data_IF_886993854919
#
_entry.id   IF_886993854919
#
_cell.length_a   1.000
_cell.length_b   1.000
_cell.length_c   1.000
_cell.angle_alpha   90.00
_cell.angle_beta   90.00
_cell.angle_gamma   90.00
#
_symmetry.space_group_name_H-M   'P 1'
#
loop_
_entity.id
_entity.type
_entity.pdbx_description
1 polymer ?
#
# COMPACT_ATOMS: atom_id res chain seq x y z
N UNK A 1 22.74 36.76 -25.58
CA UNK A 1 22.12 36.74 -23.96
C UNK A 1 20.79 35.90 -24.41
N UNK A 2 20.67 34.42 -24.26
CA UNK A 2 18.82 33.86 -24.64
C UNK A 2 18.78 32.63 -24.34
N UNK A 3 19.97 31.95 -23.36
CA UNK A 3 19.76 30.99 -22.96
C UNK A 3 19.76 30.29 -21.66
N UNK A 4 19.23 31.68 -20.77
CA UNK A 4 18.85 31.73 -19.23
C UNK A 4 17.81 30.64 -18.65
N UNK A 5 16.64 30.21 -19.68
CA UNK A 5 15.71 30.41 -19.33
C UNK A 5 14.99 28.98 -19.20
N UNK A 6 15.50 27.88 -19.96
CA UNK A 6 15.52 26.80 -20.23
C UNK A 6 15.87 25.43 -19.19
N UNK A 7 16.75 26.00 -18.19
CA UNK A 7 17.57 24.88 -17.56
C UNK A 7 16.62 25.12 -16.95
N UNK A 8 15.87 25.73 -16.31
CA UNK A 8 14.82 25.48 -14.41
C UNK A 8 13.48 24.56 -14.45
N UNK A 9 13.36 24.49 -15.53
CA UNK A 9 12.29 23.30 -15.63
C UNK A 9 13.13 21.49 -15.29
N UNK A 10 14.06 21.40 -15.46
CA UNK A 10 14.56 19.93 -15.32
C UNK A 10 14.91 19.75 -13.87
N UNK A 11 14.86 20.74 -13.33
CA UNK A 11 15.39 20.45 -11.40
C UNK A 11 14.21 19.89 -10.52
N UNK A 12 13.14 20.05 -11.04
CA UNK A 12 11.82 19.77 -10.35
C UNK A 12 11.54 18.91 -9.94
N UNK A 13 12.30 17.72 -10.43
CA UNK A 13 11.29 16.12 -10.13
C UNK A 13 11.95 15.67 -9.67
N UNK A 14 11.77 15.90 -7.94
CA UNK A 14 11.72 14.94 -7.08
C UNK A 14 10.42 14.10 -6.93
N UNK A 15 10.97 12.62 -7.82
CA UNK A 15 9.97 12.13 -7.70
C UNK A 15 9.41 11.52 -6.12
N UNK A 16 8.15 11.94 -5.94
CA UNK A 16 7.64 11.47 -4.77
C UNK A 16 7.51 9.94 -5.51
N UNK A 17 8.12 8.90 -4.99
CA UNK A 17 7.94 7.25 -5.45
C UNK A 17 6.60 7.47 -4.25
N UNK A 18 5.43 7.16 -5.27
CA UNK A 18 4.31 7.34 -5.12
C UNK A 18 4.75 5.72 -4.60
N UNK A 19 3.90 5.18 -3.04
CA UNK A 19 3.96 4.23 -2.74
C UNK A 19 2.22 3.71 -3.52
N UNK A 20 2.77 2.50 -4.53
CA UNK A 20 1.64 2.00 -5.03
C UNK A 20 0.93 0.84 -4.06
N UNK A 21 1.40 0.53 -2.83
CA UNK A 21 0.71 -0.31 -2.16
C UNK A 21 -0.12 0.15 -2.18
N UNK A 22 -1.53 -0.67 -1.74
CA UNK A 22 -2.75 -0.72 -1.75
C UNK A 22 -2.87 -0.61 -0.14
N UNK A 23 -3.40 0.75 0.62
CA UNK A 23 -3.60 0.71 1.79
C UNK A 23 -5.17 0.64 2.18
N UNK A 24 -5.28 -0.40 2.12
CA UNK A 24 -7.19 -0.78 3.30
C UNK A 24 -7.78 -0.38 4.68
N UNK A 25 -6.59 0.07 5.38
CA UNK A 25 -7.12 0.66 6.45
C UNK A 25 -7.39 2.14 6.30
N UNK A 26 -6.79 3.07 5.31
CA UNK A 26 -7.20 4.11 5.08
C UNK A 26 -8.66 4.38 4.07
N UNK A 27 -8.94 3.52 3.13
CA UNK A 27 -9.90 3.60 2.56
C UNK A 27 -11.20 2.68 2.73
N UNK A 28 -11.09 2.28 3.92
CA UNK A 28 -12.35 1.09 4.47
C UNK A 28 -12.64 1.91 6.38
N UNK A 29 -11.70 2.06 6.59
CA UNK A 29 -11.59 3.00 7.99
C UNK A 29 -10.95 4.28 8.48
N UNK A 30 -10.12 4.91 7.26
CA UNK A 30 -9.62 6.14 7.74
C UNK A 30 -8.62 6.10 8.41
N UNK A 31 -7.49 5.00 8.76
CA UNK A 31 -6.60 4.95 9.29
C UNK A 31 -5.32 5.15 8.51
N UNK A 32 -4.15 5.92 8.74
CA UNK A 32 -2.86 5.41 7.96
C UNK A 32 -2.13 4.60 8.00
N UNK A 33 -1.99 3.95 6.74
CA UNK A 33 -1.10 2.68 6.66
C UNK A 33 0.43 2.81 7.57
N UNK A 34 0.84 1.92 8.06
CA UNK A 34 2.10 1.08 8.54
C UNK A 34 3.07 1.84 7.61
N UNK A 35 4.20 2.41 7.86
CA UNK A 35 5.97 2.42 7.37
C UNK A 35 5.92 0.68 7.16
N UNK A 36 6.92 0.67 6.67
CA UNK A 36 7.53 -0.55 5.95
C UNK A 36 8.32 -1.34 6.79
N UNK A 37 8.06 -3.21 7.00
CA UNK A 37 8.59 -3.41 8.02
C UNK A 37 8.26 -3.38 9.00
N UNK A 38 6.96 -2.49 9.44
CA UNK A 38 6.70 -2.65 10.77
C UNK A 38 5.72 -4.02 10.95
N UNK A 39 5.93 -4.31 12.14
CA UNK A 39 5.65 -5.55 12.50
C UNK A 39 3.88 -5.83 12.84
N UNK A 40 3.47 -6.79 12.73
CA UNK A 40 2.10 -7.19 13.09
C UNK A 40 1.86 -7.07 14.68
N UNK A 41 0.94 -5.94 15.23
CA UNK A 41 0.51 -5.80 16.47
C UNK A 41 -0.29 -6.67 16.85
N UNK A 42 -1.23 -6.92 16.14
CA UNK A 42 -2.88 -7.69 16.16
C UNK A 42 -3.62 -7.65 15.11
N UNK A 43 -4.39 -8.99 14.62
CA UNK A 43 -5.52 -9.01 13.70
C UNK A 43 -6.72 -8.96 13.91
N UNK A 44 -7.39 -8.42 13.80
CA UNK A 44 -9.11 -7.73 13.81
C UNK A 44 -10.02 -9.35 13.59
N UNK A 45 -11.23 -8.85 14.33
CA UNK A 45 -12.44 -10.16 13.44
C UNK A 45 -12.44 -10.43 12.05
N UNK A 46 -12.00 -9.51 11.02
CA UNK A 46 -12.32 -9.77 9.55
C UNK A 46 -10.53 -10.03 9.11
N UNK A 47 -9.63 -10.40 9.90
CA UNK A 47 -8.86 -10.74 9.71
C UNK A 47 -7.78 -9.74 8.97
N UNK A 48 -7.59 -8.53 9.38
CA UNK A 48 -6.93 -7.33 9.08
C UNK A 48 -5.58 -7.18 9.89
N UNK A 49 -4.51 -7.15 9.41
CA UNK A 49 -3.47 -7.02 10.12
C UNK A 49 -3.18 -5.71 10.74
N UNK A 50 -2.84 -5.00 11.65
CA UNK A 50 -2.61 -3.66 12.35
C UNK A 50 -1.53 -3.68 12.99
N UNK A 51 -0.62 -2.76 12.95
CA UNK A 51 0.15 -2.56 13.60
C UNK A 51 0.42 -1.28 14.80
N UNK A 52 1.46 -0.75 15.32
CA UNK A 52 1.70 0.42 16.08
C UNK A 52 2.28 1.14 15.89
N UNK A 53 2.31 2.47 16.04
CA UNK A 53 3.80 3.00 15.53
C UNK A 53 3.61 4.52 16.12
N UNK A 54 4.70 4.44 16.99
CA UNK A 54 4.76 6.01 17.74
C UNK A 54 2.94 6.48 18.77
N UNK A 55 2.56 4.79 19.15
CA UNK A 55 1.31 5.06 19.90
C UNK A 55 -0.42 5.20 19.31
N UNK A 56 0.07 5.00 17.53
CA UNK A 56 -0.82 5.39 16.57
C UNK A 56 -1.22 4.30 15.80
N UNK A 57 -2.12 3.55 15.89
CA UNK A 57 -2.93 2.12 15.32
C UNK A 57 -2.80 2.89 13.79
N UNK A 58 -2.00 1.77 12.97
CA UNK A 58 -1.80 1.94 11.53
C UNK A 58 -2.39 0.70 10.72
N UNK A 59 -2.84 0.30 9.92
CA UNK A 59 -3.24 -0.86 8.94
C UNK A 59 -1.85 -1.23 8.20
N UNK A 60 -1.65 -2.52 8.29
CA UNK A 60 -0.59 -2.99 7.53
C UNK A 60 -0.64 -3.49 6.56
N UNK A 61 -0.09 -2.67 5.86
CA UNK A 61 0.47 -2.76 3.86
C UNK A 61 0.51 -4.27 3.31
N UNK A 62 -0.83 -5.35 3.03
CA UNK A 62 -0.72 -5.97 2.27
C UNK A 62 0.49 -5.91 1.14
N UNK A 63 1.00 -6.81 0.78
CA UNK A 63 2.12 -7.33 -0.70
C UNK A 63 1.11 -6.48 -1.53
N UNK A 64 2.19 -6.63 -3.16
CA UNK A 64 1.32 -6.08 -4.47
C UNK A 64 -0.05 -6.50 -4.80
N UNK A 65 -1.42 -6.27 -4.45
CA UNK A 65 -2.70 -6.58 -4.58
C UNK A 65 -2.98 -6.63 -5.83
N UNK A 66 -2.51 -7.18 -7.17
CA UNK A 66 -2.58 -7.34 -8.14
C UNK A 66 -4.09 -7.83 -8.81
N UNK A 67 -4.87 -8.53 -8.20
CA UNK A 67 -6.63 -8.12 -8.27
C UNK A 67 -7.27 -7.18 -8.47
N UNK A 68 -6.92 -6.31 -7.49
CA UNK A 68 -7.19 -4.56 -8.00
C UNK A 68 -7.68 -4.07 -9.35
N UNK A 69 -6.32 -4.53 -10.33
CA UNK A 69 -6.46 -4.63 -11.84
C UNK A 69 -7.68 -4.71 -12.79
N UNK A 70 -7.84 -6.14 -11.92
CA UNK A 70 -9.34 -6.39 -12.15
C UNK A 70 -10.62 -5.87 -11.79
N UNK A 71 -10.73 -5.25 -10.70
CA UNK A 71 -11.52 -4.23 -9.62
C UNK A 71 -11.65 -5.53 -9.01
N UNK A 72 -11.22 -7.00 -8.65
CA UNK A 72 -11.31 -7.74 -7.40
C UNK A 72 -10.48 -7.01 -6.25
N UNK A 73 -11.83 -7.29 -5.08
CA UNK A 73 -10.36 -6.66 -3.82
C UNK A 73 -10.06 -7.76 -3.17
N UNK A 74 -8.62 -7.32 -2.24
CA UNK A 74 -7.72 -8.14 -2.00
C UNK A 74 -8.44 -9.37 -1.12
N UNK A 75 -7.77 -10.50 -0.92
CA UNK A 75 -8.41 -11.53 -0.07
C UNK A 75 -7.79 -11.09 1.04
N UNK A 76 -8.55 -11.26 2.92
CA UNK A 76 -7.74 -11.00 3.47
C UNK A 76 -6.90 -11.64 4.04
N UNK A 77 -5.81 -11.26 5.23
CA UNK A 77 -5.00 -12.06 5.53
C UNK A 77 -5.49 -13.81 6.05
N UNK A 78 -4.67 -14.95 6.16
CA UNK A 78 -5.11 -16.05 6.24
C UNK A 78 -6.32 -16.35 5.35
N UNK A 79 -6.45 -16.12 4.51
CA UNK A 79 -7.34 -16.34 3.60
C UNK A 79 -6.82 -17.81 2.87
N UNK A 80 -7.52 -18.87 2.56
CA UNK A 80 -6.89 -20.33 2.37
C UNK A 80 -6.99 -19.91 0.99
N UNK A 81 -5.97 -19.85 0.44
CA UNK A 81 -5.57 -20.02 -1.04
C UNK A 81 -5.96 -21.21 -2.10
N UNK A 82 -7.04 -21.14 -2.40
CA UNK A 82 -7.96 -22.18 -3.72
C UNK A 82 -7.44 -22.11 -4.73
N UNK A 83 -6.57 -20.98 -5.48
CA UNK A 83 -6.23 -21.44 -6.76
C UNK A 83 -5.44 -20.55 -7.38
N UNK A 84 -4.78 -20.50 -8.19
CA UNK A 84 -3.22 -20.21 -8.71
C UNK A 84 -3.54 -19.57 -10.33
N UNK A 85 -3.29 -18.07 -10.80
CA UNK A 85 -2.95 -18.18 -11.81
C UNK A 85 -1.62 -17.53 -12.20
N UNK A 86 -1.64 -16.58 -13.59
CA UNK A 86 -0.65 -16.15 -13.71
C UNK A 86 0.09 -14.89 -13.04
N UNK A 87 -1.03 -13.88 -12.28
CA UNK A 87 -1.34 -13.25 -11.62
C UNK A 87 -0.66 -13.48 -10.08
N UNK A 88 -1.08 -14.34 -9.79
CA UNK A 88 -0.58 -14.80 -8.35
C UNK A 88 -1.42 -16.08 -7.76
N UNK A 89 -2.10 -16.09 -6.35
CA UNK A 89 -2.97 -16.44 -5.33
C UNK A 89 -4.36 -15.87 -5.20
N UNK A 90 -5.48 -17.36 -5.41
CA UNK A 90 -6.15 -16.34 -5.21
C UNK A 90 -7.38 -17.58 -4.05
#
# INVERSE_FOLDING_TARGET
MKYSLISIALLIACAKAQDTRYCWSKEEYGYECCPDGTEVSFEDDEGNSWGVVNEIQCGIREGRCWSMADNIPCCPVGTKVNDFNQDGEW
#
